data_IF_685900302836
#
_entry.id   IF_685900302836
#
_cell.length_a   1.000
_cell.length_b   1.000
_cell.length_c   1.000
_cell.angle_alpha   90.00
_cell.angle_beta   90.00
_cell.angle_gamma   90.00
#
_symmetry.space_group_name_H-M   'P 1'
#
loop_
_entity.id
_entity.type
_entity.pdbx_description
1 polymer ?
#
# COMPACT_ATOMS: atom_id res chain seq x y z
N UNK A 1 -11.22 0.96 24.25
CA UNK A 1 -10.31 0.25 23.07
C UNK A 1 -11.44 -0.21 22.25
N UNK A 2 -11.64 -0.05 21.17
CA UNK A 2 -12.15 -1.20 20.59
C UNK A 2 -11.94 -2.19 19.75
N UNK A 3 -12.09 -3.45 20.37
CA UNK A 3 -10.94 -4.65 19.76
C UNK A 3 -12.25 -4.90 18.54
N UNK A 4 -11.21 -5.80 17.49
CA UNK A 4 -11.44 -6.40 16.58
C UNK A 4 -12.54 -7.33 17.07
N UNK A 5 -13.39 -8.02 16.33
CA UNK A 5 -14.39 -9.16 16.18
C UNK A 5 -14.08 -9.79 15.26
N UNK A 6 -14.67 -10.93 15.15
CA UNK A 6 -14.76 -11.91 14.33
C UNK A 6 -16.15 -11.71 13.40
N UNK A 7 -16.96 -11.33 14.25
CA UNK A 7 -18.49 -10.59 13.46
C UNK A 7 -18.53 -9.77 12.78
N UNK A 8 -17.22 -9.03 12.28
CA UNK A 8 -16.95 -7.90 11.22
C UNK A 8 -16.85 -8.96 9.77
N UNK A 9 -15.96 -10.21 9.97
CA UNK A 9 -16.14 -10.89 8.77
C UNK A 9 -17.28 -11.41 7.87
N UNK A 10 -17.90 -10.54 7.18
CA UNK A 10 -19.80 -11.24 7.27
C UNK A 10 -20.24 -10.94 5.36
N UNK A 11 -19.24 -10.47 4.87
CA UNK A 11 -19.16 -10.45 3.34
C UNK A 11 -17.82 -10.75 2.38
N UNK A 12 -18.56 -11.29 1.62
CA UNK A 12 -17.10 -11.76 0.36
C UNK A 12 -17.38 -10.76 -0.43
N UNK A 13 -16.17 -10.45 -1.06
CA UNK A 13 -15.98 -10.04 -2.38
C UNK A 13 -16.37 -8.44 -2.64
N UNK A 14 -16.52 -7.84 -1.82
CA UNK A 14 -16.41 -6.32 -1.76
C UNK A 14 -15.10 -5.80 -1.31
N UNK A 15 -14.76 -4.33 -1.93
CA UNK A 15 -13.86 -3.95 -2.41
C UNK A 15 -13.71 -2.41 -1.70
N UNK A 16 -12.83 -2.05 -0.90
CA UNK A 16 -11.85 -0.40 -0.11
C UNK A 16 -10.78 -0.79 -0.96
N UNK A 17 -9.96 0.82 -1.52
CA UNK A 17 -9.26 1.20 -1.83
C UNK A 17 -8.54 2.39 -1.42
N UNK A 18 -7.41 2.49 -0.36
CA UNK A 18 -6.82 3.77 0.08
C UNK A 18 -5.81 4.26 -0.58
N UNK A 19 -5.04 5.47 -1.45
CA UNK A 19 -4.54 5.70 -1.93
C UNK A 19 -3.54 6.70 -1.51
N UNK A 20 -2.38 7.09 -0.91
CA UNK A 20 -1.42 8.00 -0.52
C UNK A 20 -1.01 9.21 -1.44
N UNK A 21 -1.07 10.35 -1.24
CA UNK A 21 -0.61 10.71 -2.41
C UNK A 21 -0.28 12.18 -1.78
N UNK A 22 1.11 12.78 -2.07
CA UNK A 22 1.42 14.12 -2.00
C UNK A 22 1.01 15.30 -2.61
N UNK A 23 0.93 16.27 -1.41
CA UNK A 23 0.14 17.95 -1.88
C UNK A 23 1.31 18.49 -2.67
N UNK A 24 1.46 19.22 -3.40
CA UNK A 24 2.68 19.71 -3.78
C UNK A 24 2.51 21.21 -4.40
N UNK A 25 3.11 22.57 -4.67
CA UNK A 25 3.09 23.37 -5.83
C UNK A 25 3.12 23.48 -6.83
N UNK A 26 3.10 24.13 -7.11
CA UNK A 26 2.57 24.77 -8.80
C UNK A 26 4.20 24.25 -9.66
N UNK A 27 5.06 24.00 -8.88
CA UNK A 27 6.45 23.25 -9.74
C UNK A 27 6.49 21.90 -8.83
N UNK A 28 5.33 20.89 -8.65
CA UNK A 28 5.65 19.71 -8.42
C UNK A 28 6.34 19.76 -7.10
N UNK A 29 6.55 20.69 -5.59
CA UNK A 29 7.68 20.30 -4.74
C UNK A 29 6.59 20.14 -3.68
N UNK A 30 7.11 19.20 -2.87
CA UNK A 30 6.48 18.53 -1.53
C UNK A 30 5.58 20.26 -0.52
N UNK A 31 4.53 20.27 -0.63
CA UNK A 31 4.55 21.45 0.18
C UNK A 31 3.45 21.11 1.25
N UNK A 32 3.18 21.99 2.57
CA UNK A 32 2.01 21.61 3.44
C UNK A 32 0.71 22.36 3.25
N UNK A 33 0.09 21.47 3.34
CA UNK A 33 -1.88 22.03 2.50
C UNK A 33 -2.78 21.00 3.32
N UNK A 34 -2.35 20.26 4.43
CA UNK A 34 -3.92 19.44 5.36
C UNK A 34 -4.59 20.46 5.78
N UNK A 35 -3.87 21.41 6.48
CA UNK A 35 -4.75 22.60 7.12
C UNK A 35 -5.81 23.04 6.47
N UNK A 36 -5.60 23.42 5.00
CA UNK A 36 -6.35 23.98 3.73
C UNK A 36 -7.48 23.00 3.24
N UNK A 37 -6.78 21.69 2.76
CA UNK A 37 -7.19 20.99 2.24
C UNK A 37 -8.64 20.19 3.25
N UNK A 38 -8.32 19.68 4.56
CA UNK A 38 -8.80 18.60 5.57
C UNK A 38 -9.77 19.99 6.47
N UNK A 39 -9.22 20.91 6.99
CA UNK A 39 -9.69 20.94 8.37
C UNK A 39 -10.82 22.66 7.89
N UNK A 40 -10.15 23.59 7.00
CA UNK A 40 -10.27 24.46 6.92
C UNK A 40 -11.48 24.61 5.67
N UNK A 41 -11.17 23.90 4.64
CA UNK A 41 -11.71 23.08 3.35
C UNK A 41 -12.14 21.77 3.40
N UNK A 42 -13.06 21.19 3.98
CA UNK A 42 -13.19 19.88 3.99
C UNK A 42 -13.91 19.23 2.89
N UNK A 43 -13.34 18.44 2.47
CA UNK A 43 -13.94 17.84 0.54
C UNK A 43 -15.48 17.47 0.73
N UNK A 44 -16.44 17.63 -0.42
CA UNK A 44 -17.57 17.61 -0.30
C UNK A 44 -18.13 15.85 -1.51
N UNK A 45 -19.01 15.65 -1.16
CA UNK A 45 -19.24 14.61 -2.35
C UNK A 45 -18.42 12.92 -2.25
N UNK A 46 -17.99 12.89 -3.23
CA UNK A 46 -17.77 11.31 -3.12
C UNK A 46 -16.48 11.36 -1.96
N UNK A 47 -15.68 12.43 -1.57
CA UNK A 47 -14.78 12.61 -0.70
C UNK A 47 -15.25 13.13 0.70
N UNK A 48 -16.34 12.88 0.45
CA UNK A 48 -16.90 13.59 2.58
C UNK A 48 -16.91 12.28 3.60
N UNK A 49 -16.29 12.61 4.10
CA UNK A 49 -15.48 11.88 5.38
C UNK A 49 -14.55 10.62 4.62
N UNK A 50 -13.94 11.13 3.99
CA UNK A 50 -13.05 9.60 3.20
C UNK A 50 -11.30 10.18 2.73
N UNK A 51 -11.37 11.46 3.12
CA UNK A 51 -10.17 11.98 3.24
C UNK A 51 -9.53 11.85 4.67
N UNK A 52 -8.41 11.35 5.03
CA UNK A 52 -7.72 11.47 6.14
C UNK A 52 -6.37 12.16 5.88
N UNK A 53 -5.53 12.32 6.41
CA UNK A 53 -4.11 12.96 6.81
C UNK A 53 -3.08 11.96 7.44
N UNK A 54 -1.84 11.99 6.82
CA UNK A 54 -0.56 11.32 7.63
C UNK A 54 0.04 12.12 8.34
N UNK A 55 0.75 12.11 9.20
CA UNK A 55 1.95 12.28 9.76
C UNK A 55 2.50 13.57 9.67
N UNK A 56 2.82 13.60 8.05
CA UNK A 56 3.26 15.00 7.47
C UNK A 56 2.73 15.44 7.00
N UNK A 57 2.16 16.97 7.02
CA UNK A 57 1.36 18.04 6.26
C UNK A 57 1.35 17.92 5.29
N UNK A 58 1.74 17.48 4.68
CA UNK A 58 1.74 17.57 2.95
C UNK A 58 1.19 15.48 1.89
N UNK A 59 1.50 14.49 3.04
CA UNK A 59 0.78 13.71 2.91
C UNK A 59 -0.90 13.62 3.06
N UNK A 60 -1.51 13.26 1.65
CA UNK A 60 -2.78 12.97 2.05
C UNK A 60 -3.43 11.60 1.78
N UNK A 61 -4.65 11.22 2.12
CA UNK A 61 -4.62 9.83 1.99
C UNK A 61 -6.27 9.96 1.65
N UNK A 62 -6.91 9.30 0.61
CA UNK A 62 -7.77 9.12 0.13
C UNK A 62 -8.86 7.42 -0.21
N UNK A 63 -9.94 7.65 0.55
CA UNK A 63 -10.47 6.23 0.33
C UNK A 63 -11.65 6.22 -0.54
N UNK A 64 -12.06 5.13 -1.23
CA UNK A 64 -13.08 5.15 -2.26
C UNK A 64 -14.29 4.54 -1.52
N UNK A 65 -15.70 4.81 -1.64
CA UNK A 65 -16.78 4.15 -1.10
C UNK A 65 -16.39 2.64 -0.91
N UNK A 66 -17.41 1.95 -0.24
CA UNK A 66 -17.73 0.59 -0.66
C UNK A 66 -17.79 0.32 -1.99
N UNK A 67 -17.29 -0.41 -2.71
CA UNK A 67 -17.30 -0.68 -3.83
C UNK A 67 -17.58 -2.69 -3.76
N UNK A 68 -18.89 -2.64 -4.22
CA UNK A 68 -19.72 -4.18 -4.70
C UNK A 68 -19.60 -4.99 -5.31
N UNK A 69 -18.86 -4.19 -7.00
CA UNK A 69 -18.75 -4.66 -8.14
C UNK A 69 -17.29 -4.43 -8.41
N UNK A 70 -16.13 -5.46 -8.41
CA UNK A 70 -15.30 -5.55 -9.68
C UNK A 70 -14.99 -4.34 -10.64
N UNK A 71 -15.95 -4.62 -11.47
CA UNK A 71 -16.09 -4.12 -12.54
C UNK A 71 -15.93 -2.01 -12.50
N UNK A 72 -17.04 -2.05 -11.60
CA UNK A 72 -16.86 -0.33 -11.45
C UNK A 72 -15.65 0.29 -10.73
N UNK A 73 -14.71 -0.61 -10.30
CA UNK A 73 -13.50 -0.19 -9.55
C UNK A 73 -12.65 0.72 -10.28
N UNK A 74 -12.59 0.45 -12.09
CA UNK A 74 -11.69 1.77 -12.74
C UNK A 74 -12.76 2.63 -12.59
N UNK A 75 -13.89 3.28 -12.39
CA UNK A 75 -14.46 4.23 -12.78
C UNK A 75 -14.19 4.81 -11.00
N UNK A 76 -14.03 4.15 -10.12
CA UNK A 76 -14.56 4.64 -8.83
C UNK A 76 -13.28 5.26 -8.38
N UNK A 77 -11.89 5.01 -8.54
CA UNK A 77 -10.62 5.12 -8.58
C UNK A 77 -10.33 6.39 -9.13
N UNK A 78 -10.96 6.43 -10.37
CA UNK A 78 -10.80 7.82 -11.23
C UNK A 78 -11.79 8.51 -10.96
N UNK A 79 -12.81 8.71 -10.19
CA UNK A 79 -13.68 10.16 -10.15
C UNK A 79 -13.04 10.49 -8.27
N UNK A 80 -12.78 9.11 -7.46
CA UNK A 80 -12.22 9.77 -6.14
C UNK A 80 -10.56 10.62 -6.37
N UNK A 81 -9.95 10.37 -7.80
CA UNK A 81 -8.79 11.11 -8.04
C UNK A 81 -8.91 12.22 -8.60
N UNK A 82 -9.67 12.38 -9.55
CA UNK A 82 -10.48 13.65 -10.13
C UNK A 82 -11.02 14.28 -8.65
N UNK A 83 -11.82 13.93 -8.33
CA UNK A 83 -12.48 15.09 -7.11
C UNK A 83 -11.08 15.40 -6.36
N UNK A 84 -10.15 14.55 -5.78
CA UNK A 84 -9.23 15.02 -5.26
C UNK A 84 -8.71 16.08 -5.85
N UNK A 85 -8.40 16.06 -7.17
CA UNK A 85 -7.53 17.18 -7.67
C UNK A 85 -7.88 18.44 -7.88
N UNK A 86 -9.61 18.47 -8.33
CA UNK A 86 -10.19 19.57 -8.20
C UNK A 86 -10.32 20.14 -6.81
N UNK A 87 -10.13 19.39 -5.70
CA UNK A 87 -10.40 20.35 -4.21
C UNK A 87 -8.76 20.52 -4.24
N UNK A 88 -7.73 20.05 -4.15
CA UNK A 88 -6.59 20.55 -4.44
C UNK A 88 -5.90 21.78 -5.52
N UNK A 89 -6.69 22.10 -6.67
CA UNK A 89 -6.43 22.59 -7.63
C UNK A 89 -7.54 24.04 -6.85
N UNK A 90 -8.97 24.29 -6.55
CA UNK A 90 -9.88 25.02 -5.82
C UNK A 90 -8.67 25.60 -4.73
N UNK A 91 -8.01 25.20 -3.79
CA UNK A 91 -7.21 25.74 -3.19
C UNK A 91 -5.98 26.31 -3.28
N UNK A 92 -5.48 26.10 -4.46
CA UNK A 92 -4.04 26.34 -4.68
C UNK A 92 -2.81 25.31 -5.06
N UNK A 93 -3.11 24.17 -4.89
CA UNK A 93 -2.22 22.83 -4.47
C UNK A 93 -2.35 22.11 -6.15
N UNK A 94 -1.64 21.29 -6.09
CA UNK A 94 -1.67 20.03 -7.00
C UNK A 94 -1.50 18.80 -6.29
N UNK A 95 -1.39 17.67 -6.95
CA UNK A 95 -1.37 16.38 -6.37
C UNK A 95 -0.02 15.57 -7.38
N UNK A 96 0.75 15.28 -6.67
CA UNK A 96 1.46 14.27 -6.84
C UNK A 96 1.63 12.55 -6.14
N UNK A 97 2.02 11.94 -7.08
CA UNK A 97 1.54 10.58 -6.78
C UNK A 97 2.97 9.49 -7.04
N UNK A 98 4.07 8.99 -5.98
CA UNK A 98 4.69 7.70 -6.07
C UNK A 98 4.96 7.13 -4.60
N UNK A 99 5.67 6.34 -4.67
CA UNK A 99 5.97 5.65 -3.25
C UNK A 99 6.84 6.27 -2.40
N UNK A 100 7.71 7.15 -3.01
CA UNK A 100 8.17 8.29 -2.23
C UNK A 100 8.38 9.37 -3.52
N UNK A 101 7.79 10.83 -2.85
CA UNK A 101 8.14 11.98 -3.63
C UNK A 101 9.55 12.40 -4.13
N UNK A 102 10.21 12.10 -5.00
CA UNK A 102 11.50 12.22 -5.37
C UNK A 102 12.79 13.55 -5.13
N UNK A 103 11.67 14.45 -4.79
CA UNK A 103 12.39 15.94 -4.53
C UNK A 103 11.94 16.01 -2.51
N UNK A 104 11.44 15.45 -1.96
CA UNK A 104 10.92 15.30 -0.56
C UNK A 104 12.82 14.92 0.31
N UNK A 105 12.96 16.16 1.10
CA UNK A 105 13.37 16.16 2.24
C UNK A 105 12.71 16.17 3.64
N UNK A 106 12.45 15.13 4.52
CA UNK A 106 12.39 15.02 5.65
C UNK A 106 12.57 15.71 6.77
N UNK A 107 13.65 16.35 6.36
CA UNK A 107 14.49 17.31 7.87
C UNK A 107 14.06 18.87 7.13
N UNK A 108 13.55 19.06 6.04
CA UNK A 108 13.11 20.71 5.57
C UNK A 108 11.34 20.62 5.92
N UNK A 109 10.69 19.05 5.94
CA UNK A 109 9.16 19.37 5.88
C UNK A 109 8.45 19.63 7.16
N UNK A 110 7.52 20.21 7.45
CA UNK A 110 6.81 20.35 8.43
C UNK A 110 5.86 18.85 9.21
N UNK A 111 6.07 18.42 10.26
CA UNK A 111 4.86 17.12 10.97
C UNK A 111 4.15 18.20 11.44
N UNK A 112 3.39 17.50 11.34
CA UNK A 112 1.88 17.47 12.42
C UNK A 112 1.28 17.85 13.50
N UNK A 113 0.66 18.97 14.14
CA UNK A 113 1.22 18.93 15.15
C UNK A 113 0.02 18.78 16.19
N UNK A 114 -0.97 17.75 15.49
CA UNK A 114 -1.69 17.16 16.80
C UNK A 114 -1.49 16.58 17.76
N UNK A 115 -1.81 15.86 18.89
CA UNK A 115 -1.21 15.07 19.84
C UNK A 115 -1.21 13.48 19.38
N UNK A 116 -1.82 12.88 18.54
CA UNK A 116 -1.90 11.64 18.34
C UNK A 116 -0.59 11.32 17.39
N UNK A 117 0.06 12.49 16.43
CA UNK A 117 1.28 12.02 16.03
C UNK A 117 2.64 12.91 16.71
N UNK A 118 2.17 13.47 17.66
CA UNK A 118 3.04 13.99 18.87
C UNK A 118 3.35 12.84 19.18
N UNK A 119 2.69 12.01 19.74
CA UNK A 119 2.67 10.48 20.78
C UNK A 119 3.33 9.78 19.85
N UNK A 120 3.14 9.09 18.65
CA UNK A 120 4.11 8.66 17.82
C UNK A 120 5.65 8.61 17.53
N UNK A 121 5.53 10.54 17.49
CA UNK A 121 7.08 11.14 17.31
C UNK A 121 7.84 10.49 18.57
N UNK A 122 7.08 11.07 19.61
CA UNK A 122 7.43 10.61 20.94
C UNK A 122 7.70 9.11 21.46
N UNK A 123 6.80 7.96 20.68
CA UNK A 123 7.36 6.96 21.10
C UNK A 123 8.40 6.33 20.21
N UNK A 124 8.72 6.64 18.59
CA UNK A 124 8.74 5.69 17.49
C UNK A 124 10.41 6.52 17.19
N UNK A 125 10.48 8.01 17.37
CA UNK A 125 11.57 8.66 17.22
C UNK A 125 12.30 8.99 15.79
N UNK A 126 13.63 8.67 15.89
CA UNK A 126 14.10 8.61 14.25
C UNK A 126 13.01 8.12 12.88
N UNK A 127 13.38 7.19 13.09
CA UNK A 127 12.29 6.09 12.04
C UNK A 127 11.00 7.11 11.50
N UNK A 128 10.19 7.83 12.43
CA UNK A 128 9.12 7.86 12.21
C UNK A 128 9.35 9.87 11.64
N UNK A 129 10.29 10.52 11.96
CA UNK A 129 10.48 11.71 11.72
C UNK A 129 11.07 11.27 9.90
N UNK A 130 11.49 10.20 9.44
CA UNK A 130 11.36 10.21 8.15
C UNK A 130 10.54 9.41 7.36
N UNK A 131 9.60 9.47 7.38
CA UNK A 131 8.49 8.25 7.40
C UNK A 131 7.85 9.09 6.14
N UNK A 132 7.91 9.45 4.78
CA UNK A 132 7.38 10.14 4.11
C UNK A 132 6.79 9.00 3.27
N UNK A 133 6.31 8.12 3.01
CA UNK A 133 5.77 7.30 2.90
C UNK A 133 4.76 7.70 2.25
N UNK A 134 3.99 6.80 0.71
CA UNK A 134 2.73 6.56 0.18
C UNK A 134 2.59 5.78 -0.74
N UNK A 135 1.54 4.81 0.30
CA UNK A 135 0.85 3.48 -0.28
C UNK A 135 0.11 3.68 -1.28
N UNK A 136 -0.80 1.95 -1.83
CA UNK A 136 -1.61 1.95 -2.11
C UNK A 136 -2.09 0.91 -1.39
N UNK A 137 -3.29 0.89 -0.38
CA UNK A 137 -4.05 -0.26 0.68
C UNK A 137 -5.09 -0.54 -0.30
N UNK A 138 -5.40 -2.41 -0.31
CA UNK A 138 -6.33 -2.81 -0.93
C UNK A 138 -6.93 -3.57 -0.11
N UNK A 139 -8.38 -3.32 0.25
CA UNK A 139 -9.36 -4.32 1.09
C UNK A 139 -10.39 -5.10 0.18
N UNK A 140 -10.14 -6.44 0.20
CA UNK A 140 -11.17 -7.46 -0.04
C UNK A 140 -11.71 -8.03 1.35
N UNK A 141 -13.30 -7.80 1.07
CA UNK A 141 -13.86 -8.43 1.84
C UNK A 141 -13.87 -10.07 2.27
N UNK A 142 -13.89 -10.84 3.45
CA UNK A 142 -13.94 -12.01 3.43
C UNK A 142 -14.69 -12.38 4.47
N UNK A 143 -15.97 -13.38 4.26
CA UNK A 143 -17.55 -13.81 5.44
C UNK A 143 -16.68 -14.86 6.13
N UNK A 144 -15.72 -14.79 6.28
CA UNK A 144 -15.01 -15.84 7.84
C UNK A 144 -13.73 -15.47 7.86
N UNK A 145 -13.58 -15.44 9.90
CA UNK A 145 -12.64 -14.57 10.33
C UNK A 145 -11.31 -15.61 10.09
N UNK A 146 -11.01 -16.94 10.17
CA UNK A 146 -10.99 -17.87 10.20
C UNK A 146 -9.90 -18.32 8.66
N UNK A 147 -11.41 -17.81 7.68
CA UNK A 147 -10.52 -17.46 6.62
C UNK A 147 -9.47 -16.23 5.81
N UNK A 148 -10.11 -15.01 6.06
CA UNK A 148 -9.26 -14.16 6.28
C UNK A 148 -7.98 -14.28 7.10
N UNK A 149 -7.67 -14.98 7.97
CA UNK A 149 -6.49 -15.46 8.39
C UNK A 149 -5.18 -16.09 7.68
N UNK A 150 -6.27 -17.37 7.30
CA UNK A 150 -5.22 -18.56 5.90
C UNK A 150 -5.34 -17.51 5.27
N UNK A 151 -6.13 -16.83 4.31
CA UNK A 151 -5.65 -16.16 2.92
C UNK A 151 -4.86 -15.00 3.30
N UNK A 152 -4.53 -14.51 4.37
CA UNK A 152 -3.62 -13.16 4.76
C UNK A 152 -2.46 -14.21 4.77
N UNK A 153 -2.10 -15.41 5.73
CA UNK A 153 -0.93 -16.29 5.57
C UNK A 153 -0.25 -16.99 4.35
N UNK A 154 -1.57 -16.84 3.54
CA UNK A 154 -0.88 -17.87 1.71
C UNK A 154 -1.07 -16.55 1.33
N UNK A 155 -1.08 -15.37 0.97
CA UNK A 155 -1.13 -14.00 0.85
C UNK A 155 0.99 -13.61 0.20
N UNK A 156 1.28 -14.11 1.71
CA UNK A 156 2.62 -13.13 2.11
C UNK A 156 3.66 -13.96 1.42
N UNK A 157 3.59 -14.71 0.16
CA UNK A 157 4.68 -15.02 -0.62
C UNK A 157 4.15 -14.57 -1.76
N UNK A 158 2.91 -13.81 -2.02
CA UNK A 158 2.63 -12.84 -3.33
C UNK A 158 3.04 -11.73 -3.18
N UNK A 159 2.82 -11.36 -1.84
CA UNK A 159 3.51 -10.15 -2.14
C UNK A 159 4.78 -9.60 -2.63
N UNK A 160 5.85 -10.10 -2.62
CA UNK A 160 6.92 -9.64 -2.96
C UNK A 160 7.25 -9.18 -4.99
N UNK A 161 6.29 -10.58 -5.36
CA UNK A 161 6.37 -10.55 -6.85
C UNK A 161 5.18 -8.57 -7.17
N UNK A 162 4.24 -8.47 -6.05
CA UNK A 162 3.61 -7.55 -6.29
C UNK A 162 4.14 -6.25 -6.01
N UNK A 163 4.87 -6.32 -4.59
CA UNK A 163 5.97 -5.47 -4.94
C UNK A 163 6.87 -5.02 -5.69
N UNK A 164 7.67 -6.11 -6.27
CA UNK A 164 8.16 -5.53 -7.64
C UNK A 164 7.10 -5.22 -8.66
N UNK A 165 6.03 -5.38 -8.91
CA UNK A 165 5.40 -4.85 -10.50
C UNK A 165 4.93 -3.18 -10.17
N UNK A 166 4.66 -3.12 -8.53
CA UNK A 166 4.33 -2.14 -8.44
C UNK A 166 5.43 -0.91 -7.88
N UNK A 167 6.76 -0.99 -8.26
CA UNK A 167 8.15 -0.29 -7.75
C UNK A 167 7.60 1.08 -8.16
N UNK A 168 7.60 2.32 -7.37
CA UNK A 168 7.39 3.47 -7.93
C UNK A 168 7.83 4.27 -7.12
N UNK A 169 8.97 4.32 -6.38
CA UNK A 169 9.97 5.04 -5.41
C UNK A 169 11.82 4.82 -5.16
N UNK A 170 12.31 5.23 -6.97
CA UNK A 170 13.36 4.91 -6.79
C UNK A 170 14.48 5.97 -5.77
N UNK A 171 13.79 7.13 -5.76
CA UNK A 171 14.31 8.49 -4.72
C UNK A 171 14.19 8.45 -3.68
N UNK A 172 15.00 8.86 -2.62
CA UNK A 172 14.93 9.26 -1.83
C UNK A 172 15.86 10.92 -0.97
N UNK A 173 15.50 11.65 -0.65
CA UNK A 173 16.13 12.76 -0.27
C UNK A 173 17.08 13.32 -1.79
N UNK A 174 16.23 13.09 -2.66
CA UNK A 174 16.92 13.68 -4.00
C UNK A 174 18.07 12.68 -4.65
N UNK A 175 18.20 11.75 -3.83
CA UNK A 175 19.39 10.63 -4.52
C UNK A 175 18.68 9.49 -4.89
N UNK A 176 19.21 8.75 -5.98
CA UNK A 176 19.21 7.51 -6.28
C UNK A 176 19.49 6.64 -5.14
N UNK A 177 18.53 5.50 -4.57
CA UNK A 177 18.97 5.17 -3.67
C UNK A 177 19.70 3.65 -3.57
N UNK A 178 19.35 3.46 -5.67
CA UNK A 178 19.56 1.65 -6.05
C UNK A 178 18.63 1.32 -5.67
N UNK A 179 17.93 1.36 -5.06
CA UNK A 179 16.60 0.51 -4.99
C UNK A 179 15.40 0.96 -6.09
N UNK A 180 14.41 -0.49 -6.34
CA UNK A 180 13.50 -0.24 -7.01
C UNK A 180 12.13 0.76 -6.69
N UNK A 181 11.74 0.05 -4.79
CA UNK A 181 11.41 0.52 -3.78
C UNK A 181 11.93 1.01 -2.83
N UNK A 182 12.20 2.08 -2.43
CA UNK A 182 12.98 2.89 -1.33
C UNK A 182 11.74 2.69 -0.26
N UNK A 183 10.56 2.92 -0.66
CA UNK A 183 9.12 2.99 -0.18
C UNK A 183 9.15 1.81 1.05
N UNK A 184 9.60 0.73 0.57
CA UNK A 184 9.39 -0.33 1.59
C UNK A 184 10.47 -0.16 2.70
N UNK A 185 11.53 0.02 2.44
CA UNK A 185 12.75 -0.23 3.11
C UNK A 185 12.93 1.13 4.21
N UNK A 186 12.13 2.47 3.68
CA UNK A 186 11.85 3.14 5.00
C UNK A 186 10.73 3.15 5.43
N UNK A 187 9.93 2.58 5.38
CA UNK A 187 8.27 2.16 5.96
C UNK A 187 8.71 0.95 7.01
N UNK A 188 9.67 -0.29 6.84
CA UNK A 188 10.01 -1.49 7.29
C UNK A 188 11.16 -0.98 8.34
N UNK A 189 11.40 0.75 8.59
CA UNK A 189 12.53 0.71 9.90
C UNK A 189 11.37 1.27 10.74
N UNK A 190 9.93 1.40 11.09
CA UNK A 190 9.14 1.31 11.82
C UNK A 190 9.27 -0.17 12.90
N UNK A 191 8.28 0.32 13.79
CA UNK A 191 7.80 -1.03 14.66
C UNK A 191 7.05 -1.76 14.40
N UNK A 192 6.45 -2.94 14.40
CA UNK A 192 5.40 -3.78 14.25
C UNK A 192 5.16 -3.30 12.29
N UNK A 193 6.17 -3.62 11.50
CA UNK A 193 6.09 -3.06 10.24
C UNK A 193 6.75 -4.44 9.16
N UNK A 194 5.81 -4.40 8.23
CA UNK A 194 6.90 -5.16 7.05
C UNK A 194 5.88 -6.68 7.32
N UNK A 195 6.71 -7.68 6.71
CA UNK A 195 6.00 -9.22 6.05
C UNK A 195 5.57 -9.58 8.02
N UNK A 196 4.43 -10.35 7.82
CA UNK A 196 3.59 -11.05 9.26
C UNK A 196 4.69 -12.19 9.23
N UNK A 197 4.56 -12.84 10.80
CA UNK A 197 4.54 -14.18 10.78
C UNK A 197 3.42 -14.55 10.76
N UNK A 198 3.62 -15.68 10.50
CA UNK A 198 2.40 -16.99 10.49
C UNK A 198 1.33 -16.59 11.33
N UNK A 199 -0.01 -17.00 11.40
CA UNK A 199 -0.95 -17.01 12.27
C UNK A 199 -1.37 -18.26 12.33
N UNK A 200 -1.53 -18.54 13.36
CA UNK A 200 -2.14 -20.29 13.76
C UNK A 200 -3.58 -20.55 12.75
N UNK A 201 -4.15 -19.48 14.17
CA UNK A 201 -5.65 -19.08 13.68
C UNK A 201 -6.31 -17.85 13.62
N UNK A 202 -7.30 -17.32 13.42
CA UNK A 202 -7.61 -16.19 13.96
C UNK A 202 -7.92 -15.37 15.40
N UNK A 203 -8.09 -16.41 16.47
CA UNK A 203 -7.87 -16.33 17.82
C UNK A 203 -6.62 -15.96 18.09
N UNK A 204 -5.51 -16.34 17.40
CA UNK A 204 -3.92 -16.04 17.93
C UNK A 204 -4.09 -14.79 17.27
N UNK A 205 -4.21 -14.19 16.07
CA UNK A 205 -3.82 -13.16 15.63
C UNK A 205 -4.59 -12.17 16.58
N UNK A 206 -6.18 -12.43 16.97
CA UNK A 206 -7.02 -11.20 17.69
C UNK A 206 -6.30 -11.18 19.19
N UNK A 207 -5.12 -12.11 19.90
CA UNK A 207 -4.48 -12.64 21.01
C UNK A 207 -3.47 -11.51 20.89
N UNK A 208 -2.85 -11.60 19.77
CA UNK A 208 -1.52 -11.05 19.67
C UNK A 208 -1.94 -9.05 19.16
N UNK A 209 -2.91 -9.16 18.74
CA UNK A 209 -3.71 -7.95 18.23
C UNK A 209 -3.33 -6.92 19.62
N UNK A 210 -4.48 -7.75 20.90
CA UNK A 210 -4.96 -7.16 21.95
C UNK A 210 -3.85 -7.07 22.54
N UNK A 211 -3.12 -7.96 22.82
CA UNK A 211 -1.59 -8.25 23.80
C UNK A 211 -0.53 -6.46 23.05
N UNK A 212 -0.82 -6.53 21.66
CA UNK A 212 0.06 -5.21 21.79
C UNK A 212 -0.50 -4.00 21.87
N UNK A 213 -1.97 -3.88 22.33
CA UNK A 213 -2.20 -2.76 22.62
C UNK A 213 -2.53 -2.70 23.99
N UNK A 214 -2.62 -3.56 24.92
CA UNK A 214 -3.03 -3.74 26.37
C UNK A 214 -1.67 -3.10 26.97
N UNK A 215 -0.57 -3.67 26.36
CA UNK A 215 1.13 -3.52 26.99
C UNK A 215 1.40 -2.10 26.28
N UNK A 216 0.62 -1.64 25.54
CA UNK A 216 1.21 -0.26 25.39
C UNK A 216 2.00 -0.02 24.20
N UNK A 217 2.55 -0.80 23.50
CA UNK A 217 3.41 -1.31 22.25
C UNK A 217 2.86 -0.59 21.02
N UNK A 218 1.52 -0.27 20.87
CA UNK A 218 0.63 0.04 19.86
C UNK A 218 -0.41 1.10 20.60
N UNK A 219 -0.96 2.14 19.87
CA UNK A 219 -1.96 2.89 20.95
C UNK A 219 -3.15 2.60 20.02
N UNK A 220 -3.34 1.86 19.13
CA UNK A 220 -4.41 1.10 18.55
C UNK A 220 -4.34 0.25 17.56
N UNK A 221 -5.05 -0.37 16.83
CA UNK A 221 -4.72 -1.56 15.96
C UNK A 221 -4.10 -1.26 14.66
N UNK A 222 -4.62 0.23 14.15
CA UNK A 222 -3.57 0.74 13.12
C UNK A 222 -2.03 0.75 13.07
N UNK A 223 -2.01 0.78 13.97
CA UNK A 223 -0.35 0.91 14.18
C UNK A 223 0.49 -0.61 14.12
N UNK A 224 -0.01 -1.83 13.44
CA UNK A 224 0.00 -2.72 12.73
C UNK A 224 0.58 -3.62 11.45
N UNK A 225 1.38 -2.62 11.12
CA UNK A 225 1.77 -1.57 9.92
C UNK A 225 2.34 -3.19 8.72
N UNK A 226 1.73 -4.46 8.91
CA UNK A 226 1.98 -5.33 7.85
C UNK A 226 1.35 -5.39 6.41
N UNK A 227 2.85 -5.89 6.10
CA UNK A 227 2.52 -5.64 4.40
C UNK A 227 0.73 -6.24 4.14
N UNK A 228 0.75 -7.23 5.07
CA UNK A 228 -0.97 -7.92 4.65
C UNK A 228 -1.59 -8.23 5.98
N UNK A 229 -2.80 -7.98 6.32
CA UNK A 229 -3.55 -8.13 7.54
C UNK A 229 -5.23 -8.58 7.40
N UNK A 230 -5.92 -9.51 8.28
CA UNK A 230 -6.89 -9.17 8.73
C UNK A 230 -7.38 -8.22 9.67
N UNK A 231 -8.01 -7.56 8.56
CA UNK A 231 -8.35 -6.07 9.10
C UNK A 231 -10.03 -6.34 10.22
N UNK A 232 -9.85 -6.12 11.06
CA UNK A 232 -10.55 -6.59 12.30
C UNK A 232 -11.82 -6.11 12.68
N UNK A 233 -11.72 -4.71 11.78
CA UNK A 233 -12.85 -3.49 11.55
C UNK A 233 -13.56 -3.20 11.00
N UNK A 234 -13.01 -3.85 9.58
CA UNK A 234 -13.31 -3.64 8.07
C UNK A 234 -14.58 -5.43 7.48
N UNK A 235 -14.02 -6.17 7.90
CA UNK A 235 -13.84 -7.64 7.85
C UNK A 235 -13.36 -7.74 6.59
N UNK A 236 -12.43 -7.12 6.55
CA UNK A 236 -11.19 -7.78 5.04
C UNK A 236 -9.62 -8.34 5.58
N UNK A 237 -9.63 -8.76 4.31
CA UNK A 237 -7.94 -9.06 4.43
C UNK A 237 -7.50 -7.55 3.34
N UNK A 238 -6.77 -7.24 4.06
CA UNK A 238 -6.02 -5.75 3.69
C UNK A 238 -4.59 -5.57 3.20
N UNK A 239 -4.06 -5.78 2.04
CA UNK A 239 -3.06 -5.65 1.26
C UNK A 239 -2.35 -3.85 1.24
N UNK A 240 -1.37 -4.30 1.97
CA UNK A 240 -0.73 -2.73 1.69
C UNK A 240 0.87 -2.64 1.28
N UNK A 241 1.13 -3.66 0.48
CA UNK A 241 2.69 -3.59 0.34
C UNK A 241 3.01 -3.00 -0.79
N UNK A 242 1.75 -2.59 -1.90
CA UNK A 242 2.47 -1.40 -3.46
C UNK A 242 3.03 -0.33 -2.93
N UNK A 243 3.88 0.33 -3.76
CA UNK A 243 3.94 1.76 -3.99
C UNK A 243 3.16 2.21 -4.45
N UNK A 244 2.73 3.44 -3.65
CA UNK A 244 1.39 5.13 -4.50
C UNK A 244 1.85 4.53 -5.89
N UNK A 245 0.78 4.75 -6.82
CA UNK A 245 0.88 4.43 -8.41
C UNK A 245 0.43 5.84 -9.13
N UNK A 246 1.06 6.51 -9.97
CA UNK A 246 1.08 8.23 -10.87
C UNK A 246 -0.61 7.36 -11.71
N UNK A 247 0.01 6.37 -12.15
CA UNK A 247 -1.37 5.95 -13.47
C UNK A 247 -2.68 5.29 -12.44
N UNK A 248 -3.78 5.70 -12.75
CA UNK A 248 -4.74 5.07 -11.81
C UNK A 248 -5.39 3.62 -12.81
N UNK A 249 -4.76 3.70 -14.24
CA UNK A 249 -4.88 2.61 -14.35
C UNK A 249 -3.96 1.17 -13.70
N UNK A 250 -2.93 1.34 -13.25
CA UNK A 250 -1.95 0.53 -12.56
C UNK A 250 -2.94 0.60 -11.24
N UNK A 251 -3.19 1.52 -10.39
CA UNK A 251 -4.14 0.85 -9.09
C UNK A 251 -5.19 -0.10 -9.74
N UNK A 252 -5.91 0.06 -10.51
CA UNK A 252 -7.04 -0.78 -10.70
C UNK A 252 -5.87 -2.16 -11.08
N UNK A 253 -5.23 -2.59 -11.78
CA UNK A 253 -4.47 -3.61 -12.53
C UNK A 253 -4.00 -4.17 -10.88
N UNK A 254 -3.51 -3.83 -10.31
CA UNK A 254 -3.52 -4.10 -8.68
C UNK A 254 -4.74 -4.55 -7.64
N UNK A 255 -5.69 -3.87 -7.72
CA UNK A 255 -6.76 -4.46 -7.06
C UNK A 255 -7.37 -5.38 -7.83
N UNK A 256 -7.57 -5.42 -8.87
CA UNK A 256 -8.16 -6.73 -9.50
C UNK A 256 -7.78 -7.92 -9.53
N UNK A 257 -6.26 -7.77 -9.52
CA UNK A 257 -5.39 -8.91 -9.47
C UNK A 257 -5.21 -9.69 -7.84
N UNK A 258 -5.50 -8.54 -6.48
CA UNK A 258 -5.40 -8.89 -5.48
C UNK A 258 -6.94 -9.46 -5.27
N UNK A 259 -8.28 -9.10 -5.73
CA UNK A 259 -9.17 -9.34 -5.79
C UNK A 259 -9.98 -11.06 -6.18
N UNK A 260 -8.72 -11.22 -7.58
CA UNK A 260 -9.22 -12.33 -8.14
C UNK A 260 -8.34 -13.44 -7.22
N UNK A 261 -7.11 -12.81 -6.72
CA UNK A 261 -6.37 -13.36 -5.83
C UNK A 261 -6.76 -14.56 -4.35
N UNK A 262 -7.32 -13.18 -4.11
CA UNK A 262 -8.15 -13.20 -2.93
C UNK A 262 -9.16 -14.20 -3.13
N UNK A 263 -10.04 -14.37 -3.75
CA UNK A 263 -11.22 -15.12 -4.57
C UNK A 263 -11.17 -16.53 -4.65
N UNK A 264 -9.91 -16.51 -5.76
CA UNK A 264 -8.95 -18.26 -5.44
C UNK A 264 -8.64 -18.41 -4.19
N UNK A 265 -7.85 -17.83 -3.23
CA UNK A 265 -7.84 -18.53 -2.26
C UNK A 265 -9.09 -18.49 -1.05
N UNK A 266 -9.88 -17.68 -1.20
CA UNK A 266 -11.13 -17.95 -0.80
C UNK A 266 -11.46 -19.60 -1.03
N UNK A 267 -11.75 -19.91 -2.16
CA UNK A 267 -12.34 -20.76 -3.04
C UNK A 267 -11.88 -22.17 -2.14
N UNK A 268 -10.07 -22.55 -2.30
CA UNK A 268 -9.16 -23.31 -1.96
C UNK A 268 -9.12 -23.10 -0.33
N UNK A 269 -9.58 -22.59 0.25
CA UNK A 269 -9.91 -22.36 1.96
C UNK A 269 -10.82 -23.17 1.89
N UNK A 270 -12.20 -22.82 1.27
CA UNK A 270 -13.58 -23.75 1.65
C UNK A 270 -13.26 -25.07 0.59
N UNK A 271 -12.44 -25.89 -0.41
CA UNK A 271 -11.87 -26.88 -0.41
C UNK A 271 -11.45 -27.92 0.57
N UNK A 272 -10.88 -26.78 2.06
CA UNK A 272 -10.08 -27.91 2.68
C UNK A 272 -8.70 -28.15 2.43
N UNK A 273 -7.81 -27.08 1.52
CA UNK A 273 -6.81 -26.97 0.95
C UNK A 273 -5.92 -26.31 2.64
N UNK A 274 -4.33 -27.26 2.54
CA UNK A 274 -3.58 -27.05 3.89
C UNK A 274 -2.79 -25.59 3.37
N UNK A 275 -2.70 -25.03 4.64
CA UNK A 275 -1.75 -23.19 4.57
C UNK A 275 -0.33 -23.69 4.49
N UNK A 276 0.51 -23.09 3.73
CA UNK A 276 1.99 -23.29 3.69
C UNK A 276 2.98 -22.99 4.58
N UNK A 277 3.51 -23.47 5.41
CA UNK A 277 4.78 -23.20 6.43
C UNK A 277 5.90 -22.74 5.79
N UNK A 278 5.83 -21.31 5.62
CA UNK A 278 7.01 -20.47 5.13
C UNK A 278 7.26 -20.05 5.53
N UNK A 279 8.93 -20.10 6.17
CA UNK A 279 9.96 -19.24 7.20
C UNK A 279 9.84 -17.53 6.73
N UNK A 280 9.78 -16.95 7.93
CA UNK A 280 9.40 -14.87 7.52
C UNK A 280 10.55 -14.65 6.87
N UNK A 281 12.10 -15.68 6.75
CA UNK A 281 13.32 -15.12 6.25
C UNK A 281 13.23 -15.11 4.77
N UNK A 282 12.55 -16.26 4.46
CA UNK A 282 12.42 -16.03 2.86
C UNK A 282 11.41 -15.69 2.74
N UNK A 283 10.75 -14.99 2.93
CA UNK A 283 9.79 -14.18 2.61
C UNK A 283 10.35 -12.62 2.90
N UNK A 284 10.95 -12.62 3.46
CA UNK A 284 11.94 -11.35 3.81
C UNK A 284 12.80 -11.25 2.67
N UNK A 285 13.72 -12.40 2.35
CA UNK A 285 14.21 -12.38 1.23
C UNK A 285 14.31 -11.94 -0.33
N UNK A 286 12.41 -13.00 -0.49
CA UNK A 286 11.72 -12.39 -1.87
C UNK A 286 11.67 -10.79 -1.56
N UNK A 287 11.33 -10.20 -0.14
CA UNK A 287 11.19 -8.63 -0.11
C UNK A 287 11.76 -7.61 -0.64
N UNK A 288 13.22 -8.60 -0.09
CA UNK A 288 14.65 -7.35 -0.52
C UNK A 288 14.62 -7.90 -2.20
N UNK A 289 14.48 -8.91 -2.75
CA UNK A 289 14.67 -8.82 -4.27
C UNK A 289 13.37 -7.93 -5.34
N UNK A 290 12.26 -8.30 -4.81
CA UNK A 290 10.85 -7.38 -5.33
C UNK A 290 11.67 -5.77 -5.28
N UNK A 291 12.18 -5.07 -4.20
CA UNK A 291 12.09 -3.82 -3.53
C UNK A 291 13.66 -3.35 -4.25
N UNK A 292 14.58 -4.56 -4.43
CA UNK A 292 15.92 -4.35 -5.06
C UNK A 292 15.75 -4.00 -6.60
N UNK A 293 15.33 -4.84 -7.12
CA UNK A 293 15.66 -5.43 -8.67
C UNK A 293 14.18 -5.20 -9.37
N UNK A 294 13.35 -4.93 -8.58
CA UNK A 294 11.83 -4.80 -9.62
C UNK A 294 11.48 -5.98 -10.54
N UNK A 295 11.57 -5.26 -11.65
CA UNK A 295 11.00 -6.10 -12.41
C UNK A 295 12.27 -7.06 -12.73
N UNK A 296 13.29 -6.66 -12.70
CA UNK A 296 14.36 -7.94 -12.92
C UNK A 296 14.52 -8.84 -11.32
N UNK A 297 13.97 -9.17 -10.63
CA UNK A 297 13.64 -10.31 -9.66
C UNK A 297 13.27 -11.35 -9.90
N UNK A 298 13.80 -12.04 -8.62
CA UNK A 298 13.55 -13.71 -8.79
C UNK A 298 13.27 -14.00 -7.48
N UNK A 299 12.28 -15.03 -7.25
CA UNK A 299 11.34 -15.26 -5.91
C UNK A 299 11.96 -16.79 -5.51
N UNK A 300 12.43 -16.93 -4.29
CA UNK A 300 12.32 -18.34 -3.52
C UNK A 300 10.76 -18.93 -3.81
N UNK A 301 10.87 -20.06 -4.26
CA UNK A 301 9.31 -20.98 -4.45
C UNK A 301 9.22 -21.53 -3.09
N UNK A 302 7.70 -21.91 -2.78
CA UNK A 302 7.23 -22.01 -1.56
C UNK A 302 7.65 -23.31 -1.02
N UNK A 303 8.32 -24.56 -1.57
CA UNK A 303 9.24 -25.32 -0.97
C UNK A 303 10.58 -25.18 -0.67
N UNK A 304 11.14 -23.83 -1.10
CA UNK A 304 12.72 -23.12 -0.99
C UNK A 304 13.47 -23.92 -2.06
N UNK A 305 13.28 -24.66 -2.85
CA UNK A 305 14.01 -25.92 -3.44
C UNK A 305 14.14 -25.06 -5.07
N UNK A 306 13.94 -23.82 -5.43
CA UNK A 306 14.04 -23.53 -6.64
C UNK A 306 13.98 -21.85 -5.96
N UNK A 307 13.91 -20.80 -7.80
CA UNK A 307 13.95 -19.63 -7.86
C UNK A 307 12.25 -19.28 -8.87
N UNK A 308 11.97 -18.47 -8.75
CA UNK A 308 10.62 -18.29 -9.37
C UNK A 308 11.33 -16.38 -10.36
N UNK A 309 11.32 -16.31 -11.87
CA UNK A 309 11.44 -14.89 -12.11
C UNK A 309 10.12 -14.23 -11.90
N UNK A 310 10.10 -12.71 -11.81
CA UNK A 310 8.60 -11.99 -12.29
C UNK A 310 8.05 -12.77 -13.47
N UNK A 311 8.56 -12.52 -14.77
CA UNK A 311 7.71 -12.93 -15.41
C UNK A 311 7.23 -14.24 -15.92
N UNK A 312 7.93 -14.90 -15.15
CA UNK A 312 7.53 -16.89 -14.64
C UNK A 312 5.82 -16.36 -14.10
N UNK A 313 5.99 -15.76 -13.28
CA UNK A 313 5.20 -15.48 -11.81
C UNK A 313 3.89 -14.95 -12.58
N UNK A 314 4.26 -13.80 -13.14
CA UNK A 314 3.00 -13.01 -13.99
C UNK A 314 2.67 -14.05 -15.17
N UNK A 315 3.22 -14.86 -15.47
CA UNK A 315 2.59 -15.96 -16.48
C UNK A 315 1.70 -17.11 -16.37
N UNK A 316 1.92 -17.48 -14.82
CA UNK A 316 1.66 -18.63 -14.46
C UNK A 316 0.03 -17.95 -13.26
N UNK A 317 0.50 -16.80 -13.24
CA UNK A 317 -0.45 -15.98 -12.31
C UNK A 317 -1.98 -15.63 -13.36
N UNK A 318 -1.42 -15.10 -14.50
CA UNK A 318 -2.48 -14.77 -15.37
C UNK A 318 -3.09 -15.88 -16.74
N UNK A 319 -2.59 -17.04 -16.38
CA UNK A 319 -2.97 -18.49 -16.64
C UNK A 319 -3.76 -19.36 -15.83
N UNK A 320 -3.71 -18.81 -14.59
CA UNK A 320 -4.54 -19.57 -13.52
C UNK A 320 -5.82 -18.86 -12.97
N UNK A 321 -5.41 -17.50 -13.14
CA UNK A 321 -6.76 -16.33 -12.50
C UNK A 321 -7.48 -15.42 -13.51
N UNK A 322 -8.75 -15.55 -13.37
CA UNK A 322 -9.85 -15.28 -14.82
C UNK A 322 -9.64 -13.35 -14.97
N UNK A 323 -8.17 -13.28 -14.87
CA UNK A 323 -7.34 -11.47 -14.72
C UNK A 323 -6.27 -11.79 -15.44
N UNK A 324 -6.20 -10.65 -16.65
CA UNK A 324 -4.89 -10.00 -17.15
C UNK A 324 -4.40 -8.86 -16.87
N UNK A 325 -4.39 -8.47 -15.52
CA UNK A 325 -4.53 -7.15 -14.95
C UNK A 325 -2.65 -7.56 -14.31
N UNK A 326 -1.97 -8.18 -14.33
CA UNK A 326 -0.78 -8.30 -13.92
C UNK A 326 -0.02 -8.72 -15.51
N UNK A 327 -0.59 -8.97 -16.51
CA UNK A 327 0.06 -8.67 -17.75
C UNK A 327 0.25 -7.66 -17.90
N UNK A 328 -1.07 -6.77 -18.25
CA UNK A 328 -1.24 -5.31 -18.31
C UNK A 328 -0.13 -4.37 -17.62
N UNK A 329 0.43 -4.67 -16.45
CA UNK A 329 1.21 -4.11 -15.61
C UNK A 329 2.97 -4.48 -16.33
N UNK A 330 2.96 -5.81 -16.40
CA UNK A 330 4.45 -6.57 -16.70
C UNK A 330 4.56 -5.65 -18.07
N UNK A 331 3.71 -5.10 -18.97
CA UNK A 331 4.17 -5.48 -20.27
C UNK A 331 4.49 -3.83 -20.77
N UNK A 332 4.04 -2.64 -19.28
CA UNK A 332 4.52 -1.32 -19.62
C UNK A 332 6.08 -1.75 -18.48
N UNK A 333 6.80 -0.40 -19.00
CA UNK A 333 8.05 -0.30 -18.15
C UNK A 333 7.57 0.85 -16.45
N UNK A 334 8.36 -0.31 -15.69
CA UNK A 334 8.61 -0.01 -14.19
C UNK A 334 8.35 1.16 -13.43
N UNK A 335 7.37 2.06 -12.48
CA UNK A 335 7.70 3.37 -12.53
C UNK A 335 9.04 3.85 -12.01
N UNK A 336 9.96 2.60 -11.25
CA UNK A 336 11.45 3.07 -10.94
C UNK A 336 12.01 3.07 -12.00
N UNK A 337 11.97 2.39 -13.15
CA UNK A 337 12.65 2.34 -14.32
C UNK A 337 12.78 4.11 -14.97
N UNK A 338 10.81 4.20 -15.33
CA UNK A 338 10.38 5.01 -15.65
C UNK A 338 11.32 6.58 -15.23
N UNK A 339 10.83 6.93 -14.33
CA UNK A 339 11.47 7.77 -12.45
C UNK A 339 12.91 8.11 -13.01
N UNK A 340 13.66 6.97 -13.28
CA UNK A 340 15.33 7.27 -13.35
C UNK A 340 15.30 7.62 -14.69
N UNK A 341 14.63 7.12 -15.62
CA UNK A 341 15.04 7.53 -17.17
C UNK A 341 14.74 8.83 -17.19
N UNK A 342 13.62 9.51 -16.58
CA UNK A 342 13.18 10.62 -16.86
C UNK A 342 14.14 11.89 -16.14
N UNK A 343 14.63 11.62 -14.54
CA UNK A 343 15.54 11.88 -14.19
C UNK A 343 16.75 12.11 -14.92
N UNK A 344 17.22 11.31 -15.77
CA UNK A 344 18.63 11.61 -15.88
C UNK A 344 18.26 12.62 -17.62
N UNK A 345 17.13 11.75 -18.20
CA UNK A 345 16.89 12.92 -19.23
C UNK A 345 16.69 14.59 -19.27
N UNK A 346 15.65 14.51 -18.28
CA UNK A 346 15.08 16.09 -18.15
C UNK A 346 15.11 16.26 -16.73
N UNK A 347 15.89 15.79 -15.95
CA UNK A 347 16.38 16.61 -14.42
C UNK A 347 14.97 16.56 -13.43
N UNK A 348 15.60 16.78 -12.10
CA UNK A 348 14.07 16.98 -10.95
C UNK A 348 13.48 17.58 -10.87
N UNK A 349 13.04 18.56 -11.97
CA UNK A 349 11.82 19.54 -12.08
C UNK A 349 11.16 18.51 -12.88
N UNK A 350 11.18 18.54 -13.92
CA UNK A 350 10.51 17.14 -15.38
C UNK A 350 10.28 15.85 -14.62
N UNK A 351 10.60 15.71 -13.53
CA UNK A 351 10.17 13.97 -13.09
C UNK A 351 9.30 14.57 -11.81
N UNK A 352 9.43 15.99 -10.93
CA UNK A 352 8.19 16.16 -10.38
C UNK A 352 6.85 16.58 -10.82
N UNK A 353 7.16 17.36 -12.25
CA UNK A 353 6.00 17.61 -13.05
C UNK A 353 5.73 16.64 -13.46
N UNK A 354 5.97 15.25 -13.85
CA UNK A 354 5.76 13.96 -14.71
C UNK A 354 5.05 13.35 -13.75
N UNK A 355 5.40 13.24 -11.84
CA UNK A 355 4.66 12.74 -10.96
C UNK A 355 2.88 13.18 -10.68
N UNK A 356 3.24 14.14 -10.95
CA UNK A 356 1.90 15.07 -10.72
C UNK A 356 0.39 14.65 -11.24
N UNK A 357 -0.36 14.62 -10.73
CA UNK A 357 -1.56 13.81 -11.72
C UNK A 357 -2.65 15.20 -12.26
N UNK A 358 -3.21 14.92 -13.26
CA UNK A 358 -3.98 16.15 -13.89
C UNK A 358 -5.35 15.45 -14.28
#
# INVERSE_FOLDING_TARGET
>A
MDLGSADAFDRMGTLGVEEEFYIVDERGRPTSGISDLVYDHPPTGILEDRIDHELFQFTIETQTPLIEDIDSVGSVVREVREALIEHAADHGYRIAAAGLHPAADWRELDHATKPRYQSQLDRIQYPQHRNTTAGLHIHVGVDDAEKATWIANELRWYLPPVLALSVNSPFWCGLDTGLSSARAKIFEALPNTGMPTRFEDFESYLEFERRMVELGSIEDRGELWYDVRPHTGHGTVEVRTPDAQSNPAATVDFVEYVYALVRDLADRYEAGESGHEIRRELLDANKWHAMRYGYDAEFITRDAEDTVTLAEFVAAESDRLPTDALRRRFDTESGAAWQRRLRDEAGMDALCEAICLD
#
